data_IF_953000861861
#
_entry.id   IF_953000861861
#
_cell.length_a   1.000
_cell.length_b   1.000
_cell.length_c   1.000
_cell.angle_alpha   90.00
_cell.angle_beta   90.00
_cell.angle_gamma   90.00
#
_symmetry.space_group_name_H-M   'P 1'
#
loop_
_entity.id
_entity.type
_entity.pdbx_description
1 polymer ?
#
# COMPACT_ATOMS: atom_id res chain seq x y z
N UNK A 1 23.20 14.29 4.96
CA UNK A 1 22.84 12.73 5.07
C UNK A 1 22.32 12.16 3.71
N UNK A 2 22.38 10.83 3.40
CA UNK A 2 22.11 10.07 2.16
C UNK A 2 20.96 9.02 2.54
N UNK A 3 19.30 9.40 2.58
CA UNK A 3 18.66 8.53 2.49
C UNK A 3 18.33 7.97 1.25
N UNK A 4 17.76 6.65 1.43
CA UNK A 4 17.55 5.68 0.14
C UNK A 4 15.31 5.45 0.16
N UNK A 5 14.99 5.90 -1.30
CA UNK A 5 14.00 4.80 -1.02
C UNK A 5 13.93 3.66 -2.22
N UNK A 6 12.73 3.00 -2.16
CA UNK A 6 12.90 1.92 -3.09
C UNK A 6 11.36 2.29 -4.18
N UNK A 7 11.83 2.30 -5.38
CA UNK A 7 10.34 2.65 -6.29
C UNK A 7 10.03 2.29 -6.59
N UNK A 8 8.93 1.54 -6.90
CA UNK A 8 8.20 0.56 -7.87
C UNK A 8 7.07 0.94 -9.06
N UNK A 9 6.82 0.13 -10.00
CA UNK A 9 5.35 0.66 -10.87
C UNK A 9 5.00 -0.51 -11.82
N UNK A 10 3.95 -0.08 -12.94
CA UNK A 10 3.46 -0.53 -13.81
C UNK A 10 4.91 -0.31 -14.59
N UNK A 11 5.13 -1.57 -15.62
CA UNK A 11 6.27 -1.96 -16.59
C UNK A 11 5.83 -1.64 -18.07
N UNK A 12 4.36 -1.29 -17.91
CA UNK A 12 3.66 -1.99 -19.07
C UNK A 12 3.01 -0.33 -19.42
N UNK A 13 3.11 -0.18 -20.65
CA UNK A 13 1.79 1.31 -21.00
C UNK A 13 0.75 1.20 -20.92
N UNK A 14 0.02 -0.10 -20.59
CA UNK A 14 -1.58 -0.36 -20.84
C UNK A 14 -1.87 0.55 -19.34
N UNK A 15 -1.35 0.71 -18.99
CA UNK A 15 -1.68 1.77 -17.18
C UNK A 15 -1.55 3.20 -17.06
N UNK A 16 -0.06 3.45 -18.10
CA UNK A 16 0.42 4.81 -17.51
C UNK A 16 0.79 5.13 -19.07
N UNK A 17 0.26 6.32 -19.94
CA UNK A 17 1.49 6.94 -20.87
C UNK A 17 2.65 6.44 -21.05
N UNK A 18 3.27 6.59 -22.13
CA UNK A 18 4.70 6.52 -22.37
C UNK A 18 5.54 6.25 -20.87
N UNK A 19 5.46 5.18 -20.76
CA UNK A 19 5.85 4.69 -19.69
C UNK A 19 7.01 3.56 -20.03
N UNK A 20 8.48 4.14 -19.31
CA UNK A 20 9.56 3.44 -19.82
C UNK A 20 10.67 2.95 -18.13
N UNK A 21 9.22 2.31 -17.80
CA UNK A 21 9.38 1.71 -16.48
C UNK A 21 10.01 0.38 -16.72
N UNK A 22 11.04 -0.31 -15.86
CA UNK A 22 11.43 -1.71 -16.02
C UNK A 22 11.52 -2.40 -14.94
N UNK A 23 11.63 -1.74 -13.84
CA UNK A 23 11.27 -2.73 -12.62
C UNK A 23 11.12 -1.81 -11.39
N UNK A 24 12.18 -2.44 -10.54
CA UNK A 24 12.36 -1.98 -9.01
C UNK A 24 13.38 -0.55 -9.15
N UNK A 25 13.27 0.17 -8.90
CA UNK A 25 14.68 1.49 -8.99
C UNK A 25 14.25 1.92 -7.34
N UNK A 26 15.88 2.45 -7.08
CA UNK A 26 16.53 3.11 -6.14
C UNK A 26 16.19 4.52 -6.14
N UNK A 27 16.14 5.65 -5.22
CA UNK A 27 16.28 6.59 -5.49
C UNK A 27 16.89 7.50 -4.12
N UNK A 28 17.52 8.65 -4.32
CA UNK A 28 18.69 9.05 -3.43
C UNK A 28 18.09 10.56 -3.15
N UNK A 29 17.98 10.44 -1.57
CA UNK A 29 17.81 11.92 -0.97
C UNK A 29 19.10 11.78 -0.26
N UNK A 30 19.58 13.13 -0.88
CA UNK A 30 20.37 14.66 -0.15
C UNK A 30 19.43 15.38 0.69
N UNK A 31 19.88 14.65 2.02
CA UNK A 31 18.56 15.44 2.96
C UNK A 31 19.15 16.68 3.70
N UNK A 32 20.51 16.87 3.52
CA UNK A 32 21.20 18.23 3.40
C UNK A 32 20.74 19.55 2.54
N UNK A 33 20.52 18.94 1.33
CA UNK A 33 19.65 19.58 0.60
C UNK A 33 18.57 19.66 0.21
N UNK A 34 17.88 18.78 0.86
CA UNK A 34 16.30 18.34 0.05
C UNK A 34 15.79 17.79 -0.87
N UNK A 35 16.76 17.13 -1.42
CA UNK A 35 16.54 16.98 -3.06
C UNK A 35 16.75 15.30 -3.41
N UNK A 36 15.79 14.96 -4.29
CA UNK A 36 16.02 13.15 -5.07
C UNK A 36 17.29 13.76 -5.66
N UNK A 37 18.54 13.50 -5.93
CA UNK A 37 19.74 13.60 -6.55
C UNK A 37 19.97 12.09 -7.64
N UNK A 38 19.58 11.30 -7.01
CA UNK A 38 19.56 10.16 -7.86
C UNK A 38 18.40 9.21 -8.35
N UNK A 39 18.39 8.86 -9.38
CA UNK A 39 17.57 7.42 -9.47
C UNK A 39 17.32 6.34 -10.42
N UNK A 40 18.17 5.26 -9.83
CA UNK A 40 18.73 4.30 -10.80
C UNK A 40 18.13 2.70 -10.42
N UNK A 41 17.99 2.27 -11.75
CA UNK A 41 17.36 0.81 -11.70
C UNK A 41 18.02 0.08 -10.80
N UNK A 42 17.44 -0.94 -9.73
CA UNK A 42 17.34 -1.92 -8.84
C UNK A 42 17.61 -3.58 -9.27
N UNK A 43 16.37 -3.36 -9.67
CA UNK A 43 15.99 -5.01 -10.23
C UNK A 43 14.85 -4.70 -11.84
N UNK A 44 15.28 -5.67 -12.77
CA UNK A 44 14.44 -5.88 -14.01
C UNK A 44 13.27 -6.91 -13.56
N UNK A 45 12.25 -6.07 -13.44
CA UNK A 45 11.03 -7.38 -12.78
C UNK A 45 9.57 -6.37 -13.54
N UNK A 46 8.69 -7.22 -14.50
CA UNK A 46 7.39 -6.85 -14.77
C UNK A 46 6.53 -6.39 -13.33
N UNK A 47 5.85 -5.46 -13.62
CA UNK A 47 4.93 -4.82 -13.16
C UNK A 47 4.82 -4.80 -11.38
N UNK A 48 6.18 -4.68 -10.92
CA UNK A 48 6.05 -4.74 -9.50
C UNK A 48 5.25 -3.44 -8.69
N UNK A 49 4.63 -3.80 -8.96
CA UNK A 49 3.16 -2.53 -8.27
C UNK A 49 2.77 -2.63 -6.73
N UNK A 50 3.45 -3.87 -6.29
CA UNK A 50 3.93 -3.24 -4.43
C UNK A 50 4.82 -4.04 -4.08
N UNK A 51 5.49 -3.75 -2.75
CA UNK A 51 6.66 -4.69 -2.35
C UNK A 51 7.05 -4.34 -0.95
N UNK A 52 7.40 -5.15 -0.32
CA UNK A 52 7.68 -4.89 1.37
C UNK A 52 9.16 -5.29 1.20
N UNK A 53 9.94 -5.22 1.96
CA UNK A 53 11.57 -5.46 2.58
C UNK A 53 11.75 -6.19 3.95
N UNK A 54 12.35 -7.17 3.06
CA UNK A 54 13.35 -8.04 4.59
C UNK A 54 14.33 -7.38 4.78
N UNK A 55 14.56 -6.30 5.85
CA UNK A 55 15.86 -5.50 6.30
C UNK A 55 17.15 -6.05 5.98
N UNK A 56 16.95 -7.04 7.42
CA UNK A 56 17.98 -8.11 7.64
C UNK A 56 18.54 -8.77 6.40
N UNK A 57 18.23 -9.40 5.78
CA UNK A 57 18.20 -10.60 4.55
C UNK A 57 18.27 -9.95 3.27
N UNK A 58 18.10 -8.60 2.88
CA UNK A 58 18.37 -8.02 2.11
C UNK A 58 17.35 -8.53 0.69
N UNK A 59 16.20 -8.90 0.84
CA UNK A 59 15.21 -9.24 -0.28
C UNK A 59 14.03 -8.47 -0.04
N UNK A 60 13.58 -8.45 -1.81
CA UNK A 60 12.20 -7.74 -1.52
C UNK A 60 11.65 -8.80 -2.04
N UNK A 61 10.25 -8.53 -1.09
CA UNK A 61 9.00 -9.37 -1.58
C UNK A 61 8.04 -8.62 -2.24
N UNK A 62 7.74 -9.17 -3.36
CA UNK A 62 7.21 -7.93 -4.79
C UNK A 62 5.76 -9.21 -5.45
N UNK A 63 4.91 -8.14 -6.02
CA UNK A 63 4.13 -9.10 -6.76
C UNK A 63 4.51 -8.43 -8.33
N UNK A 64 4.15 -9.46 -8.97
CA UNK A 64 4.74 -9.40 -10.25
C UNK A 64 3.95 -10.38 -11.31
N UNK A 65 4.39 -10.08 -12.17
CA UNK A 65 3.52 -10.28 -13.44
C UNK A 65 4.47 -11.56 -14.34
N UNK A 66 3.83 -12.03 -15.44
CA UNK A 66 4.91 -13.11 -15.84
C UNK A 66 4.46 -13.12 -18.05
N UNK A 67 5.02 -12.26 -18.44
CA UNK A 67 5.11 -12.50 -20.04
C UNK A 67 3.36 -11.48 -20.24
N UNK A 68 2.87 -10.95 -18.79
CA UNK A 68 1.84 -10.43 -19.09
C UNK A 68 0.98 -11.04 -19.45
N UNK A 69 0.12 -12.27 -18.66
CA UNK A 69 -0.28 -13.49 -18.86
C UNK A 69 -0.85 -13.95 -17.44
N UNK A 70 0.10 -14.01 -16.39
CA UNK A 70 -0.25 -14.31 -15.10
C UNK A 70 0.46 -13.15 -14.10
N UNK A 71 0.11 -13.20 -12.89
CA UNK A 71 0.07 -12.49 -11.75
C UNK A 71 0.59 -13.74 -10.30
N UNK A 72 1.51 -13.05 -9.80
CA UNK A 72 1.69 -13.47 -8.85
C UNK A 72 2.68 -12.89 -7.94
N UNK A 73 3.73 -13.54 -7.01
CA UNK A 73 4.71 -12.85 -6.05
C UNK A 73 5.82 -13.73 -6.36
N UNK A 74 6.91 -12.77 -6.06
CA UNK A 74 8.13 -13.06 -6.18
C UNK A 74 8.87 -12.65 -4.34
N UNK A 75 10.40 -13.15 -4.76
CA UNK A 75 11.66 -12.90 -3.82
C UNK A 75 12.54 -12.18 -4.75
N UNK A 76 13.41 -11.37 -4.83
CA UNK A 76 13.99 -10.30 -5.40
C UNK A 76 15.17 -10.47 -3.82
N UNK A 77 16.70 -10.52 -4.54
CA UNK A 77 17.88 -10.53 -3.63
C UNK A 77 18.23 -9.38 -4.43
N UNK A 78 18.13 -8.00 -3.30
CA UNK A 78 18.78 -6.65 -3.98
C UNK A 78 20.43 -6.95 -4.40
N UNK A 79 21.09 -7.75 -3.44
CA UNK A 79 22.56 -7.84 -3.31
C UNK A 79 22.57 -7.93 -5.06
N UNK A 80 21.94 -8.83 -5.57
CA UNK A 80 22.34 -9.47 -7.28
C UNK A 80 21.23 -8.64 -8.11
N UNK A 81 19.64 -8.02 -7.57
CA UNK A 81 19.34 -7.04 -8.70
C UNK A 81 18.41 -8.50 -9.29
N UNK A 82 18.48 -9.82 -9.20
CA UNK A 82 17.66 -11.19 -9.34
C UNK A 82 16.41 -11.81 -8.33
N UNK A 83 15.40 -11.52 -9.74
CA UNK A 83 14.53 -13.13 -9.06
C UNK A 83 15.04 -14.26 -8.58
N UNK A 84 14.28 -14.31 -6.98
CA UNK A 84 15.30 -16.23 -6.97
C UNK A 84 14.45 -16.90 -6.30
N UNK A 85 12.97 -16.38 -6.32
CA UNK A 85 11.86 -17.31 -6.34
C UNK A 85 10.60 -16.60 -6.57
N UNK A 86 9.93 -17.27 -7.24
CA UNK A 86 8.21 -17.11 -7.59
C UNK A 86 7.10 -18.00 -7.50
N UNK A 87 6.06 -17.24 -7.56
CA UNK A 87 5.13 -18.22 -7.42
C UNK A 87 3.60 -17.69 -8.07
N UNK A 88 3.32 -18.24 -9.18
CA UNK A 88 2.20 -17.71 -9.81
C UNK A 88 1.06 -18.35 -9.49
N UNK A 89 0.22 -17.56 -10.00
CA UNK A 89 -1.38 -17.90 -9.50
C UNK A 89 -2.39 -18.22 -10.85
N UNK A 90 -3.57 -18.85 -10.46
CA UNK A 90 -4.07 -19.95 -11.55
C UNK A 90 -4.37 -18.84 -12.33
N UNK A 91 -4.50 -18.76 -13.70
CA UNK A 91 -5.37 -17.86 -14.85
C UNK A 91 -6.54 -18.00 -13.97
N UNK A 92 -7.38 -16.36 -14.00
CA UNK A 92 -8.43 -16.23 -13.52
C UNK A 92 -8.60 -14.46 -14.46
N UNK A 93 -9.74 -14.63 -15.19
CA UNK A 93 -10.16 -13.24 -15.76
C UNK A 93 -10.79 -12.29 -14.50
N UNK A 94 -9.74 -11.19 -14.42
CA UNK A 94 -10.53 -10.01 -13.14
C UNK A 94 -11.34 -8.84 -14.33
N UNK A 95 -12.00 -8.12 -13.35
CA UNK A 95 -12.79 -6.99 -13.85
C UNK A 95 -13.11 -6.27 -12.57
N UNK A 96 -13.08 -4.97 -13.04
CA UNK A 96 -13.40 -4.16 -11.98
C UNK A 96 -13.51 -2.46 -12.93
N UNK A 97 -14.35 -1.59 -12.05
CA UNK A 97 -14.98 -0.33 -12.39
C UNK A 97 -13.29 0.31 -12.27
N UNK A 98 -12.91 1.17 -13.56
CA UNK A 98 -11.79 2.12 -13.23
C UNK A 98 -12.09 3.58 -13.80
N UNK A 99 -11.53 4.15 -13.74
CA UNK A 99 -11.92 5.51 -13.38
C UNK A 99 -10.08 6.40 -14.56
N UNK A 100 -10.81 7.06 -15.84
CA UNK A 100 -9.80 7.31 -16.38
C UNK A 100 -9.89 9.08 -16.21
N UNK A 101 -8.99 9.13 -15.18
CA UNK A 101 -8.67 10.88 -14.86
C UNK A 101 -8.53 11.95 -16.06
N UNK A 102 -7.75 11.69 -17.37
CA UNK A 102 -7.54 12.46 -18.45
C UNK A 102 -9.32 12.30 -18.99
N UNK A 103 -10.22 11.58 -19.70
CA UNK A 103 -11.88 11.76 -19.72
C UNK A 103 -12.63 12.40 -18.80
N UNK A 104 -12.18 12.24 -17.66
CA UNK A 104 -13.14 12.62 -16.64
C UNK A 104 -14.48 10.91 -17.02
N UNK A 105 -14.17 9.87 -17.34
CA UNK A 105 -14.86 8.85 -17.53
C UNK A 105 -15.14 7.51 -16.53
N UNK A 106 -16.23 6.88 -16.09
CA UNK A 106 -15.61 5.42 -15.62
C UNK A 106 -16.08 4.86 -17.01
N UNK A 107 -15.33 3.47 -16.62
CA UNK A 107 -15.56 2.48 -17.66
C UNK A 107 -15.28 1.08 -16.99
N UNK A 108 -15.64 -0.18 -17.59
CA UNK A 108 -15.57 -1.23 -16.99
C UNK A 108 -13.73 -1.84 -17.68
N UNK A 109 -13.59 -2.47 -16.63
CA UNK A 109 -11.73 -3.06 -16.91
C UNK A 109 -12.01 -4.44 -16.96
N UNK A 110 -11.78 -4.77 -18.00
CA UNK A 110 -11.29 -6.68 -17.77
C UNK A 110 -10.10 -6.78 -18.25
N UNK A 111 -9.72 -7.74 -17.06
CA UNK A 111 -8.21 -8.21 -17.17
C UNK A 111 -8.18 -9.35 -17.66
N UNK A 112 -6.95 -9.93 -18.67
CA UNK A 112 -7.08 -11.33 -19.00
C UNK A 112 -6.28 -11.99 -18.02
N UNK A 113 -5.96 -11.62 -16.96
CA UNK A 113 -5.59 -12.53 -15.45
C UNK A 113 -5.62 -11.09 -13.81
N UNK A 114 -5.52 -12.07 -13.62
CA UNK A 114 -5.31 -11.38 -11.58
C UNK A 114 -3.54 -11.21 -11.41
N UNK A 115 -3.59 -10.36 -10.50
CA UNK A 115 -2.02 -9.96 -9.75
C UNK A 115 -2.62 -9.85 -8.77
N UNK A 116 -1.94 -9.60 -7.37
CA UNK A 116 -1.64 -9.28 -5.62
C UNK A 116 -1.82 -8.15 -5.72
N UNK A 117 -2.72 -7.31 -5.41
CA UNK A 117 -2.62 -5.79 -5.38
C UNK A 117 -1.83 -5.17 -4.28
N UNK A 118 -1.22 -6.10 -3.13
CA UNK A 118 -0.65 -5.74 -1.75
C UNK A 118 -0.11 -7.21 -1.64
N UNK A 119 0.95 -7.29 -1.01
CA UNK A 119 2.09 -8.29 -0.09
C UNK A 119 2.70 -7.54 0.58
N UNK A 120 3.08 -8.80 1.85
CA UNK A 120 3.39 -8.45 3.28
C UNK A 120 4.93 -9.68 3.49
N UNK A 121 5.76 -9.64 4.19
CA UNK A 121 6.65 -10.84 4.69
C UNK A 121 6.77 -10.59 5.53
N UNK A 122 7.28 -11.80 6.60
CA UNK A 122 7.50 -11.77 7.93
C UNK A 122 8.59 -12.98 7.77
N UNK A 123 9.57 -12.32 7.78
CA UNK A 123 11.33 -12.93 7.60
C UNK A 123 11.67 -13.65 8.44
N UNK A 124 11.57 -13.86 10.32
CA UNK A 124 11.22 -14.60 11.00
C UNK A 124 10.86 -15.52 10.74
N UNK A 125 9.79 -15.86 10.41
CA UNK A 125 8.93 -16.75 10.16
C UNK A 125 8.64 -17.68 8.58
N UNK A 126 9.55 -17.27 7.99
CA UNK A 126 10.04 -17.25 6.22
C UNK A 126 8.22 -17.39 5.98
N UNK A 127 7.36 -16.73 6.33
CA UNK A 127 6.62 -16.51 5.40
C UNK A 127 5.86 -14.84 5.02
N UNK A 128 4.91 -15.41 3.43
CA UNK A 128 4.46 -14.01 2.32
C UNK A 128 3.07 -14.59 3.04
N UNK A 129 2.56 -12.90 2.78
CA UNK A 129 1.11 -12.57 2.78
C UNK A 129 0.96 -11.55 1.26
N UNK A 130 -0.27 -12.28 0.62
CA UNK A 130 -0.89 -11.45 -0.45
C UNK A 130 -2.21 -11.31 -0.43
N UNK A 131 -2.27 -10.09 -0.64
CA UNK A 131 -4.63 -9.59 -1.01
C UNK A 131 -4.19 -9.71 -3.03
N UNK A 132 -5.61 -10.25 -2.76
CA UNK A 132 -5.52 -9.87 -4.51
C UNK A 132 -7.24 -9.72 -4.51
N UNK A 133 -6.90 -8.50 -5.52
CA UNK A 133 -8.62 -7.94 -5.65
C UNK A 133 -9.49 -8.28 -6.34
N UNK A 134 -9.03 -9.24 -7.50
CA UNK A 134 -9.52 -9.95 -8.32
C UNK A 134 -9.88 -11.02 -8.51
N UNK A 135 -8.83 -11.90 -7.35
CA UNK A 135 -9.23 -13.29 -7.26
C UNK A 135 -10.40 -13.39 -5.86
N UNK A 136 -10.43 -12.14 -5.25
CA UNK A 136 -11.26 -11.89 -3.92
C UNK A 136 -10.86 -12.55 -2.75
N UNK A 137 -9.27 -13.01 -2.87
CA UNK A 137 -8.97 -14.01 -1.70
C UNK A 137 -7.54 -13.19 -0.99
N UNK A 138 -7.06 -13.67 0.08
CA UNK A 138 -5.88 -13.75 0.57
C UNK A 138 -5.22 -15.31 0.16
N UNK A 139 -3.65 -15.09 0.01
CA UNK A 139 -2.73 -16.28 -0.81
C UNK A 139 -1.94 -16.10 0.46
N UNK A 140 -1.68 -16.84 1.10
CA UNK A 140 -0.50 -17.05 1.93
C UNK A 140 0.83 -18.68 1.08
N UNK A 141 1.80 -18.38 1.59
CA UNK A 141 2.85 -18.39 0.58
C UNK A 141 4.32 -18.58 2.34
N UNK A 142 4.49 -20.74 2.09
CA UNK A 142 5.42 -20.74 3.16
C UNK A 142 6.94 -20.67 2.35
N UNK A 143 8.06 -19.88 2.82
CA UNK A 143 9.15 -20.27 2.45
C UNK A 143 10.12 -21.00 3.26
N UNK A 144 11.82 -21.28 2.94
CA UNK A 144 12.54 -22.04 3.35
C UNK A 144 13.77 -21.16 4.16
N UNK A 145 14.65 -21.04 4.62
CA UNK A 145 15.48 -20.17 4.89
C UNK A 145 16.45 -19.49 3.77
N UNK A 146 16.60 -20.27 2.61
CA UNK A 146 17.39 -19.36 1.02
C UNK A 146 16.03 -18.81 0.38
N UNK A 147 14.54 -18.48 1.27
CA UNK A 147 13.20 -17.62 0.57
C UNK A 147 13.50 -18.18 -1.04
N UNK A 148 12.85 -19.40 -1.09
CA UNK A 148 12.21 -20.61 -2.29
C UNK A 148 10.93 -20.85 -1.36
N UNK A 149 10.02 -20.44 -2.50
CA UNK A 149 8.55 -20.72 -2.31
C UNK A 149 8.22 -21.83 -1.72
N UNK A 150 8.14 -22.71 -0.91
CA UNK A 150 7.88 -24.59 -0.98
C UNK A 150 6.30 -24.80 -0.65
N UNK A 151 5.72 -24.18 -0.10
CA UNK A 151 3.93 -24.42 -0.07
C UNK A 151 3.28 -23.04 -0.37
N UNK A 152 1.98 -22.82 -0.39
CA UNK A 152 1.14 -22.09 -0.78
C UNK A 152 -0.35 -22.69 -0.73
N UNK A 153 -1.65 -21.53 0.20
CA UNK A 153 -2.61 -21.95 0.23
C UNK A 153 -3.57 -19.92 -0.04
N UNK A 154 -4.79 -20.49 -0.38
CA UNK A 154 -5.74 -19.72 -0.88
C UNK A 154 -6.85 -19.76 -0.33
N UNK A 155 -7.38 -18.49 0.43
CA UNK A 155 -8.66 -17.99 1.18
C UNK A 155 -9.41 -17.14 0.26
N UNK A 156 -10.40 -17.91 -0.35
CA UNK A 156 -11.27 -17.14 -0.90
C UNK A 156 -12.38 -16.60 0.17
N UNK A 157 -12.68 -15.36 0.12
CA UNK A 157 -13.72 -14.44 0.43
C UNK A 157 -14.68 -13.91 -0.37
N UNK A 158 -16.33 -13.87 0.17
CA UNK A 158 -17.32 -13.67 -0.47
C UNK A 158 -17.72 -12.54 -0.12
N UNK A 159 -18.68 -11.88 -0.60
CA UNK A 159 -19.42 -10.66 -0.17
C UNK A 159 -19.44 -9.51 -1.11
N UNK A 160 -19.93 -8.78 -0.91
CA UNK A 160 -20.23 -7.36 -1.97
C UNK A 160 -20.49 -6.61 -0.84
N UNK A 161 -20.61 -4.80 -1.13
CA UNK A 161 -21.01 -3.54 -0.91
C UNK A 161 -22.03 -2.96 -1.87
N UNK A 162 -22.31 -1.66 -1.17
CA UNK A 162 -23.47 -0.77 -1.89
C UNK A 162 -23.01 -0.04 -3.29
N UNK A 163 -21.36 0.10 -3.57
CA UNK A 163 -21.14 0.60 -4.76
C UNK A 163 -20.92 0.08 -5.69
N UNK A 164 -20.67 0.51 -6.59
CA UNK A 164 -19.84 -0.22 -8.24
C UNK A 164 -18.94 -1.14 -8.33
N UNK A 165 -18.15 -0.56 -7.44
CA UNK A 165 -16.68 -1.01 -6.95
C UNK A 165 -16.81 -1.77 -6.32
N UNK A 166 -17.88 -2.29 -5.58
CA UNK A 166 -18.16 -3.76 -4.65
C UNK A 166 -18.87 -4.73 -5.19
N UNK A 167 -18.87 -5.11 -6.40
CA UNK A 167 -19.58 -5.92 -6.33
C UNK A 167 -18.78 -7.42 -6.39
N UNK A 168 -17.80 -7.41 -5.97
CA UNK A 168 -16.95 -8.78 -5.23
C UNK A 168 -16.50 -8.33 -3.85
N UNK A 169 -15.96 -9.09 -2.80
CA UNK A 169 -15.31 -8.69 -1.88
C UNK A 169 -13.85 -8.00 -1.70
N UNK A 170 -13.50 -8.16 -3.21
CA UNK A 170 -12.33 -7.20 -3.68
C UNK A 170 -11.10 -6.90 -2.35
N UNK A 171 -10.04 -8.14 -2.03
CA UNK A 171 -8.97 -8.34 -1.00
C UNK A 171 -7.67 -7.16 -1.05
N UNK A 172 -7.30 -5.76 -0.55
CA UNK A 172 -6.57 -5.01 -0.77
C UNK A 172 -5.76 -5.21 0.06
N UNK A 173 -6.17 -5.49 1.34
CA UNK A 173 -4.22 -5.53 1.85
C UNK A 173 -4.40 -6.55 3.35
N UNK A 174 -3.74 -6.61 3.49
CA UNK A 174 -3.20 -8.06 4.92
C UNK A 174 -1.52 -7.98 5.36
N UNK A 175 -1.49 -7.41 6.68
CA UNK A 175 -0.70 -7.17 7.21
C UNK A 175 -0.43 -7.83 8.14
N UNK A 176 0.36 -8.24 9.11
CA UNK A 176 0.10 -8.72 10.46
C UNK A 176 0.02 -7.54 11.38
N UNK A 177 -0.74 -7.84 12.94
CA UNK A 177 -0.45 -7.05 14.01
C UNK A 177 0.21 -7.47 14.59
N UNK A 178 1.37 -6.48 15.58
CA UNK A 178 2.00 -6.70 16.88
C UNK A 178 2.03 -8.18 17.17
N UNK A 179 0.25 -8.40 17.89
CA UNK A 179 0.72 -10.04 18.15
C UNK A 179 0.82 -10.97 17.13
N UNK A 180 0.85 -11.01 16.58
CA UNK A 180 1.20 -11.98 15.06
C UNK A 180 -0.28 -12.43 13.95
N UNK A 181 -1.06 -11.81 15.20
CA UNK A 181 -2.41 -11.99 13.80
C UNK A 181 -2.01 -11.07 12.46
N UNK A 182 -3.09 -11.82 11.53
CA UNK A 182 -3.33 -11.16 10.54
C UNK A 182 -4.50 -10.19 10.31
N UNK A 183 -4.43 -8.97 9.95
CA UNK A 183 -5.58 -8.12 9.23
C UNK A 183 -5.59 -8.10 8.16
N UNK A 184 -7.42 -8.19 7.32
CA UNK A 184 -6.99 -7.89 6.30
C UNK A 184 -8.12 -7.03 5.89
N UNK A 185 -7.99 -6.11 4.59
CA UNK A 185 -8.93 -5.54 4.21
C UNK A 185 -9.57 -6.07 3.00
N UNK A 186 -11.24 -6.12 3.42
CA UNK A 186 -11.75 -6.78 1.87
C UNK A 186 -12.26 -4.93 1.72
N UNK A 187 -11.88 -4.41 0.48
CA UNK A 187 -12.84 -3.46 0.50
C UNK A 187 -13.95 -3.06 -0.79
N UNK A 188 -14.47 -4.14 -0.84
CA UNK A 188 -15.66 -4.58 -2.03
C UNK A 188 -16.63 -5.16 -1.02
N UNK A 189 -15.99 -5.66 0.34
CA UNK A 189 -17.37 -6.61 1.31
C UNK A 189 -17.37 -5.23 2.54
N UNK A 190 -17.23 -3.81 2.35
CA UNK A 190 -16.61 -3.31 3.56
C UNK A 190 -16.03 -3.82 5.10
N UNK A 191 -15.77 -5.09 4.88
CA UNK A 191 -14.92 -5.81 5.97
C UNK A 191 -13.60 -5.78 6.62
N UNK A 192 -13.18 -5.40 7.64
CA UNK A 192 -12.10 -5.83 8.29
C UNK A 192 -11.84 -7.65 8.86
N UNK A 193 -11.26 -8.09 8.51
CA UNK A 193 -11.22 -9.81 8.70
C UNK A 193 -9.52 -9.99 9.61
N UNK A 194 -10.10 -10.62 10.84
CA UNK A 194 -8.50 -11.02 12.03
C UNK A 194 -8.39 -12.48 11.85
N UNK A 195 -7.44 -12.87 11.33
CA UNK A 195 -6.79 -14.49 11.35
C UNK A 195 -5.81 -14.82 12.07
N UNK A 196 -5.72 -15.61 13.03
CA UNK A 196 -4.35 -16.51 13.62
C UNK A 196 -3.92 -17.01 12.10
N UNK A 197 -2.49 -16.85 12.56
CA UNK A 197 -1.82 -17.20 11.77
C UNK A 197 -0.92 -18.25 12.54
N UNK A 198 -1.04 -19.83 11.69
CA UNK A 198 -0.10 -21.14 11.87
C UNK A 198 1.42 -20.75 10.89
N UNK A 199 2.59 -20.47 11.81
CA UNK A 199 3.90 -20.27 10.90
C UNK A 199 4.35 -21.28 10.55
N UNK A 200 4.19 -22.14 10.94
CA UNK A 200 4.86 -23.48 10.68
C UNK A 200 4.57 -23.61 9.05
N UNK A 201 2.91 -23.50 9.18
CA UNK A 201 2.55 -24.60 7.37
C UNK A 201 2.09 -22.91 7.05
N UNK A 202 2.08 -21.51 7.56
CA UNK A 202 1.45 -20.51 6.54
C UNK A 202 -0.33 -20.49 6.68
N UNK A 203 -1.00 -21.70 6.77
CA UNK A 203 -2.12 -21.62 7.62
C UNK A 203 -2.66 -20.56 7.83
N UNK A 204 -3.71 -19.41 7.65
CA UNK A 204 -4.57 -18.91 8.55
C UNK A 204 -5.86 -19.22 8.82
N UNK A 205 -6.67 -18.83 9.79
CA UNK A 205 -8.15 -19.29 10.90
C UNK A 205 -8.42 -18.08 11.17
N UNK A 206 -9.75 -17.85 10.67
CA UNK A 206 -10.76 -16.71 11.29
C UNK A 206 -10.61 -16.23 12.23
N UNK A 207 -10.39 -15.82 13.27
CA UNK A 207 -10.55 -15.35 14.49
C UNK A 207 -11.98 -14.44 15.08
N UNK A 208 -11.89 -13.00 13.90
CA UNK A 208 -13.44 -12.52 13.46
C UNK A 208 -13.40 -11.42 12.42
N UNK A 209 -14.61 -10.66 12.71
CA UNK A 209 -14.85 -9.88 11.75
C UNK A 209 -15.51 -8.29 11.68
N UNK A 210 -15.24 -7.60 11.35
CA UNK A 210 -15.30 -6.37 11.35
C UNK A 210 -16.01 -5.31 10.45
N UNK A 211 -17.64 -5.17 10.37
CA UNK A 211 -18.29 -4.21 9.65
C UNK A 211 -17.60 -2.84 9.78
N UNK A 212 -17.12 -1.90 8.82
CA UNK A 212 -17.14 -0.72 8.30
C UNK A 212 -18.48 -0.22 7.96
N UNK A 213 -18.61 0.96 7.63
CA UNK A 213 -20.14 1.55 7.30
C UNK A 213 -19.85 1.00 5.42
N UNK A 214 -21.64 0.71 5.43
CA UNK A 214 -21.63 0.45 3.99
C UNK A 214 -20.65 1.62 3.08
N UNK A 215 -20.42 1.39 2.15
CA UNK A 215 -19.65 2.25 0.83
C UNK A 215 -18.12 2.58 1.59
N UNK A 216 -17.43 2.52 2.48
CA UNK A 216 -16.46 2.74 3.47
C UNK A 216 -15.78 2.36 1.94
N UNK A 217 -15.04 0.84 1.66
CA UNK A 217 -14.00 0.46 1.08
C UNK A 217 -12.80 0.13 2.03
N UNK A 218 -12.30 -0.45 2.97
CA UNK A 218 -11.20 -0.22 3.28
C UNK A 218 -10.01 -0.91 2.65
N UNK A 219 -8.72 -0.05 2.72
CA UNK A 219 -8.46 -0.34 1.80
C UNK A 219 -6.85 -0.55 2.33
N UNK A 220 -5.95 -0.03 3.51
CA UNK A 220 -5.10 0.11 3.74
C UNK A 220 -5.17 0.44 5.28
N UNK A 221 -3.77 0.00 5.68
CA UNK A 221 -3.88 0.42 7.36
C UNK A 221 -2.47 1.09 7.91
N UNK A 222 -2.82 1.68 8.81
CA UNK A 222 -1.53 2.77 9.41
C UNK A 222 -1.83 2.12 11.18
N UNK A 223 -1.07 1.21 11.20
CA UNK A 223 -1.48 0.33 12.48
C UNK A 223 -0.15 1.15 13.67
N UNK A 224 -0.51 1.37 14.90
CA UNK A 224 0.23 1.82 16.40
C UNK A 224 0.47 0.65 16.78
N UNK A 225 1.53 0.49 17.04
CA UNK A 225 3.13 0.07 18.04
C UNK A 225 2.59 0.52 19.25
N UNK A 226 2.59 1.49 19.57
CA UNK A 226 2.25 1.94 21.83
C UNK A 226 0.83 2.44 21.62
N UNK A 227 0.12 1.75 21.10
CA UNK A 227 -1.67 1.58 21.32
C UNK A 227 -2.47 0.39 21.27
N UNK A 228 -3.32 0.42 21.06
CA UNK A 228 -4.07 -0.31 20.43
C UNK A 228 -4.98 0.26 19.28
N UNK A 229 -4.85 1.00 18.63
CA UNK A 229 -5.52 1.78 17.55
C UNK A 229 -4.80 1.24 16.15
N UNK A 230 -5.89 1.33 15.27
CA UNK A 230 -5.53 0.88 13.82
C UNK A 230 -6.40 1.86 13.12
N UNK A 231 -5.66 3.04 12.17
CA UNK A 231 -6.64 3.94 11.24
C UNK A 231 -6.49 2.97 9.79
N UNK A 232 -7.68 2.99 9.70
CA UNK A 232 -8.18 1.94 8.35
C UNK A 232 -8.76 3.26 7.60
N UNK A 233 -7.97 2.58 6.72
CA UNK A 233 -8.09 3.84 5.17
C UNK A 233 -9.21 3.43 4.57
N UNK A 234 -10.46 4.25 4.16
CA UNK A 234 -11.28 3.93 3.31
C UNK A 234 -11.34 4.34 2.29
N UNK A 235 -11.23 4.12 1.02
CA UNK A 235 -11.10 4.23 -0.41
C UNK A 235 -11.94 5.58 -1.06
N UNK A 236 -13.07 4.28 -1.00
CA UNK A 236 -14.47 4.62 -2.03
C UNK A 236 -15.64 5.64 -0.63
N UNK A 237 -15.37 6.19 0.54
CA UNK A 237 -15.65 7.23 0.96
C UNK A 237 -14.82 8.21 1.39
N UNK A 238 -13.61 7.89 0.84
CA UNK A 238 -12.67 8.91 1.29
C UNK A 238 -12.37 9.33 2.55
N UNK A 239 -12.50 8.60 3.72
CA UNK A 239 -12.78 8.79 4.82
C UNK A 239 -11.08 7.74 5.65
N UNK A 240 -10.63 8.02 6.88
CA UNK A 240 -10.25 7.45 7.51
C UNK A 240 -10.76 7.32 8.42
N UNK A 241 -11.46 5.57 9.27
CA UNK A 241 -11.32 5.08 10.40
C UNK A 241 -11.10 5.05 11.85
N UNK A 242 -10.91 5.15 12.82
CA UNK A 242 -10.17 4.80 13.85
C UNK A 242 -10.89 3.96 14.31
N UNK A 243 -10.16 2.69 14.92
CA UNK A 243 -11.11 1.52 15.47
C UNK A 243 -9.85 1.31 16.85
N UNK A 244 -10.02 0.58 18.01
CA UNK A 244 -9.50 -0.30 19.06
C UNK A 244 -9.47 -1.50 18.43
N UNK A 245 -8.11 -2.19 18.68
CA UNK A 245 -8.09 -3.67 18.54
C UNK A 245 -8.01 -4.19 19.87
N UNK A 246 -8.32 -5.57 20.46
CA UNK A 246 -8.04 -6.10 21.54
C UNK A 246 -7.40 -7.20 21.04
N UNK A 247 -6.30 -7.03 21.40
CA UNK A 247 -5.08 -7.99 21.04
C UNK A 247 -5.18 -9.45 21.94
N UNK A 248 -6.45 -9.64 23.44
CA UNK A 248 -6.68 -10.39 23.85
C UNK A 248 -7.71 -11.55 23.02
N UNK A 249 -9.03 -10.50 22.32
CA UNK A 249 -10.24 -11.64 21.59
C UNK A 249 -9.87 -11.56 20.14
N UNK A 250 -8.45 -10.75 19.87
CA UNK A 250 -9.18 -10.82 18.19
C UNK A 250 -10.05 -9.48 17.70
N UNK A 251 -10.59 -9.02 18.42
CA UNK A 251 -11.69 -7.96 18.24
C UNK A 251 -11.78 -6.79 17.87
N UNK A 252 -12.24 -6.11 16.86
CA UNK A 252 -12.23 -4.10 16.65
C UNK A 252 -13.26 -3.73 17.30
N UNK A 253 -13.27 -2.77 18.02
CA UNK A 253 -14.20 -1.59 18.15
C UNK A 253 -14.06 -0.17 17.51
N UNK A 254 -15.60 0.53 16.75
CA UNK A 254 -15.42 1.78 15.96
C UNK A 254 -15.22 2.67 17.61
N UNK A 255 -14.25 3.52 16.80
CA UNK A 255 -14.30 5.09 17.33
C UNK A 255 -14.89 6.28 16.70
N UNK A 256 -14.15 6.51 15.18
CA UNK A 256 -14.90 7.75 14.86
C UNK A 256 -14.36 7.72 13.36
N UNK A 257 -14.88 8.00 12.19
CA UNK A 257 -14.13 8.42 11.28
C UNK A 257 -14.11 9.61 10.68
N UNK A 258 -13.36 10.06 9.80
CA UNK A 258 -13.07 11.96 9.32
C UNK A 258 -13.24 11.85 7.96
N UNK A 259 -13.46 12.86 7.22
CA UNK A 259 -13.23 12.73 5.47
C UNK A 259 -11.65 13.29 5.44
N UNK A 260 -11.04 12.50 4.39
CA UNK A 260 -9.92 13.15 4.07
C UNK A 260 -9.98 14.42 3.07
N UNK A 261 -11.25 14.87 2.75
CA UNK A 261 -11.34 15.54 1.87
C UNK A 261 -11.96 17.10 2.07
N UNK A 262 -12.40 17.92 1.27
CA UNK A 262 -13.32 18.84 2.23
C UNK A 262 -14.80 17.95 1.92
N UNK A 263 -15.46 18.45 2.83
CA UNK A 263 -16.82 17.91 3.08
C UNK A 263 -17.42 18.01 2.24
N UNK A 264 -18.51 17.40 1.11
CA UNK A 264 -18.84 18.11 0.47
C UNK A 264 -18.31 18.32 -1.64
N UNK A 265 -17.35 17.95 -1.13
CA UNK A 265 -16.49 17.22 -2.56
C UNK A 265 -16.97 17.19 -3.92
N UNK A 266 -17.36 17.73 -5.26
CA UNK A 266 -17.93 17.08 -6.26
C UNK A 266 -16.67 16.92 -6.87
N UNK A 267 -16.93 15.32 -7.18
CA UNK A 267 -15.63 14.74 -8.38
C UNK A 267 -15.44 13.32 -8.00
N UNK A 268 -14.67 12.84 -8.36
CA UNK A 268 -13.97 11.28 -8.01
C UNK A 268 -12.73 11.60 -7.11
N UNK A 269 -12.86 10.69 -5.87
CA UNK A 269 -11.82 10.54 -5.35
C UNK A 269 -11.74 9.23 -4.85
N UNK A 270 -10.62 8.81 -4.72
CA UNK A 270 -10.47 7.50 -4.20
C UNK A 270 -8.89 7.64 -3.46
N UNK A 271 -9.27 7.38 -1.92
CA UNK A 271 -8.16 7.30 -0.95
C UNK A 271 -7.10 6.59 -1.70
N UNK A 272 -5.65 6.17 -1.31
CA UNK A 272 -4.77 5.36 -1.74
C UNK A 272 -3.62 4.91 -0.41
N UNK A 273 -3.08 5.45 0.00
CA UNK A 273 -1.98 5.09 1.11
C UNK A 273 -2.08 6.14 2.19
N UNK A 274 -1.75 5.29 3.24
CA UNK A 274 -2.01 5.91 4.70
C UNK A 274 -0.45 5.36 5.51
N UNK A 275 -0.06 6.75 6.06
CA UNK A 275 1.21 6.43 7.11
C UNK A 275 1.07 7.04 7.94
N UNK A 276 1.51 6.14 9.59
CA UNK A 276 1.73 6.84 10.61
C UNK A 276 3.43 7.49 11.07
N UNK A 277 3.46 8.52 11.33
CA UNK A 277 4.87 8.73 12.07
C UNK A 277 5.17 7.69 13.02
N UNK A 278 6.98 7.08 13.22
CA UNK A 278 7.05 6.43 13.92
C UNK A 278 7.09 6.94 15.60
N UNK A 279 6.71 8.11 15.76
CA UNK A 279 6.55 8.70 16.82
C UNK A 279 4.86 8.70 17.60
N UNK A 280 4.07 8.30 16.97
CA UNK A 280 2.50 8.33 16.26
C UNK A 280 2.15 9.12 16.45
N UNK A 281 2.42 10.26 16.19
CA UNK A 281 1.87 12.06 16.58
C UNK A 281 0.87 12.72 15.00
N UNK A 282 1.44 11.95 14.04
CA UNK A 282 0.87 12.32 12.66
C UNK A 282 0.66 11.04 11.97
N UNK A 283 -0.69 11.38 11.03
CA UNK A 283 -0.89 10.22 10.48
C UNK A 283 -0.97 11.32 8.81
N UNK A 284 -0.49 10.84 7.69
CA UNK A 284 -0.91 11.26 6.76
C UNK A 284 -1.51 10.29 5.44
N UNK A 285 -2.31 10.93 4.42
CA UNK A 285 -3.09 10.03 3.38
C UNK A 285 -3.13 11.19 2.35
N UNK A 286 -2.57 9.89 1.33
CA UNK A 286 -3.23 10.22 -0.31
C UNK A 286 -4.64 9.85 -0.75
N UNK A 287 -4.74 10.78 -1.89
CA UNK A 287 -6.10 11.33 -2.31
C UNK A 287 -5.86 11.02 -3.78
N UNK A 288 -6.71 10.27 -4.75
CA UNK A 288 -6.53 10.14 -5.98
C UNK A 288 -7.88 11.16 -6.33
N UNK A 289 -7.55 11.67 -7.12
CA UNK A 289 -8.81 12.86 -7.92
C UNK A 289 -8.84 14.33 -7.61
N UNK A 290 -8.62 14.14 -5.92
CA UNK A 290 -8.72 15.01 -5.27
C UNK A 290 -6.96 15.84 -4.90
N UNK A 291 -6.09 15.05 -5.49
CA UNK A 291 -4.82 15.01 -5.83
C UNK A 291 -3.80 16.10 -5.25
N UNK A 292 -4.37 15.18 -3.46
CA UNK A 292 -3.53 16.14 -1.93
C UNK A 292 -3.18 15.08 -1.50
N UNK A 293 -2.41 15.57 -0.56
CA UNK A 293 -2.11 14.53 1.13
C UNK A 293 -2.95 15.17 1.94
N UNK A 294 -3.25 14.82 2.84
CA UNK A 294 -4.21 14.74 4.28
C UNK A 294 -3.20 14.76 5.11
N UNK A 295 -3.28 15.67 5.90
CA UNK A 295 -2.43 15.42 7.53
C UNK A 295 -3.18 15.95 8.44
N UNK A 296 -3.28 14.55 9.11
CA UNK A 296 -3.94 14.99 10.99
C UNK A 296 -2.86 14.43 12.05
N UNK A 297 -2.93 15.66 13.15
CA UNK A 297 -2.17 15.45 13.98
C UNK A 297 -3.29 14.27 14.63
N UNK A 298 -2.81 13.25 15.71
CA UNK A 298 -3.42 12.48 16.21
C UNK A 298 -3.50 13.02 17.91
N UNK A 299 -4.21 12.88 18.00
CA UNK A 299 -4.94 13.52 19.55
C UNK A 299 -5.43 12.43 20.62
N UNK A 300 -5.97 12.75 21.92
CA UNK A 300 -6.28 11.65 22.51
C UNK A 300 -5.62 10.22 22.76
N UNK A 301 -4.17 10.17 22.62
CA UNK A 301 -3.77 8.84 23.31
C UNK A 301 -3.67 8.21 21.93
N UNK A 302 -4.06 8.74 20.93
CA UNK A 302 -4.52 8.02 19.48
C UNK A 302 -5.84 7.70 19.10
N UNK A 303 -6.44 8.28 19.90
CA UNK A 303 -8.33 7.70 19.86
C UNK A 303 -9.20 8.43 18.72
N UNK A 304 -8.49 9.92 18.79
CA UNK A 304 -8.93 10.50 17.65
C UNK A 304 -7.86 11.43 16.41
N UNK A 305 -8.79 12.19 15.73
CA UNK A 305 -7.52 12.91 14.89
C UNK A 305 -7.87 14.05 14.11
N UNK A 306 -7.02 14.92 14.64
CA UNK A 306 -7.28 16.52 13.91
C UNK A 306 -6.92 16.57 12.27
N UNK A 307 -8.12 17.28 11.62
CA UNK A 307 -7.22 17.74 10.52
C UNK A 307 -6.45 18.85 10.15
N UNK A 308 -5.05 18.70 9.83
CA UNK A 308 -4.23 20.20 9.85
C UNK A 308 -3.69 20.55 8.66
N UNK A 309 -3.87 20.08 7.90
CA UNK A 309 -3.47 20.54 6.45
C UNK A 309 -3.69 19.43 5.73
N UNK A 310 -4.22 20.02 4.65
CA UNK A 310 -4.21 19.49 3.08
C UNK A 310 -3.44 20.45 2.21
N UNK A 311 -2.92 19.33 1.43
CA UNK A 311 -1.75 20.17 0.55
C UNK A 311 -1.59 19.27 -0.73
N UNK A 312 -1.61 20.02 -2.30
CA UNK A 312 -1.65 19.51 -3.34
C UNK A 312 -0.19 18.65 -3.86
N UNK A 313 -0.62 17.76 -4.43
CA UNK A 313 0.68 17.33 -4.97
C UNK A 313 1.53 17.16 -6.32
N UNK A 314 1.05 18.22 -6.59
CA UNK A 314 0.90 18.82 -8.36
C UNK A 314 0.88 18.14 -9.10
N UNK A 315 0.34 16.63 -9.21
CA UNK A 315 0.63 15.56 -10.08
C UNK A 315 -0.93 15.01 -10.14
N UNK A 316 -1.15 13.90 -10.72
CA UNK A 316 -2.52 13.04 -10.72
C UNK A 316 -2.16 11.96 -10.33
N UNK A 317 -2.86 11.44 -9.39
CA UNK A 317 -3.01 10.27 -8.85
C UNK A 317 -1.91 9.86 -7.82
N UNK A 318 -1.91 10.86 -6.53
CA UNK A 318 -0.85 10.32 -5.83
C UNK A 318 -1.60 8.89 -5.05
N UNK A 319 -0.45 7.79 -5.42
CA UNK A 319 -1.03 6.46 -5.30
C UNK A 319 -0.40 6.06 -4.43
N UNK A 320 1.29 6.38 -3.75
CA UNK A 320 1.75 5.95 -2.55
C UNK A 320 2.46 6.72 -2.27
N UNK A 321 3.45 7.24 -1.02
CA UNK A 321 4.16 7.83 -0.34
C UNK A 321 4.61 7.24 0.93
N UNK A 322 6.05 7.81 1.16
CA UNK A 322 6.72 7.73 2.37
C UNK A 322 7.41 8.74 3.13
N UNK A 323 7.25 8.37 4.16
CA UNK A 323 8.08 9.27 4.99
C UNK A 323 9.84 8.82 4.69
N UNK A 324 10.79 9.94 4.80
CA UNK A 324 12.22 9.54 4.86
C UNK A 324 12.62 8.80 6.19
N UNK A 325 13.90 8.43 6.28
CA UNK A 325 14.64 7.39 7.12
C UNK A 325 14.28 8.19 8.64
N UNK A 326 14.57 9.63 8.63
CA UNK A 326 14.10 10.37 10.02
C UNK A 326 12.93 11.08 10.21
N UNK A 327 12.27 11.19 8.79
CA UNK A 327 10.51 11.61 8.79
C UNK A 327 11.08 13.14 8.47
N UNK A 328 11.95 13.37 8.14
CA UNK A 328 12.31 15.03 8.14
C UNK A 328 11.40 15.16 6.61
N UNK A 329 11.31 14.09 5.87
CA UNK A 329 10.77 14.67 4.58
C UNK A 329 10.44 13.63 4.22
N UNK A 330 9.13 13.42 3.10
CA UNK A 330 8.02 12.69 2.36
C UNK A 330 7.93 12.82 0.79
N UNK A 331 8.57 11.65 0.32
CA UNK A 331 8.37 11.61 -0.99
C UNK A 331 6.99 10.81 -1.83
N UNK A 332 6.30 11.55 -2.66
CA UNK A 332 4.88 10.98 -2.87
C UNK A 332 5.14 10.92 -4.24
N UNK A 333 4.42 9.50 -4.94
CA UNK A 333 4.30 9.53 -6.09
C UNK A 333 3.07 9.68 -6.98
N UNK A 334 3.11 10.37 -8.08
CA UNK A 334 1.76 10.10 -9.00
C UNK A 334 2.10 9.46 -9.88
N UNK A 335 0.75 9.07 -10.25
CA UNK A 335 1.12 7.51 -11.07
C UNK A 335 1.11 7.90 -12.79
N UNK A 336 -0.19 9.47 -12.94
CA UNK A 336 -0.72 9.52 -14.11
C UNK A 336 0.00 10.62 -14.60
N UNK A 337 0.75 11.53 -13.73
CA UNK A 337 1.83 12.26 -14.30
C UNK A 337 3.32 12.06 -14.50
N UNK A 338 3.61 10.48 -14.05
CA UNK A 338 5.25 10.30 -14.28
C UNK A 338 6.00 11.25 -13.39
N UNK A 339 5.93 11.22 -12.64
CA UNK A 339 6.64 12.20 -11.48
C UNK A 339 6.32 12.16 -10.14
N UNK A 340 7.17 12.47 -9.18
CA UNK A 340 7.49 12.29 -8.08
C UNK A 340 7.55 13.88 -7.29
N UNK A 341 6.75 14.24 -6.22
CA UNK A 341 7.35 15.08 -5.54
C UNK A 341 7.82 15.14 -4.13
N UNK A 342 8.85 15.72 -3.28
CA UNK A 342 9.26 15.98 -2.40
C UNK A 342 8.71 16.89 -1.54
N UNK A 343 8.15 16.67 -0.36
CA UNK A 343 7.99 17.46 0.75
C UNK A 343 8.87 17.43 1.75
N UNK A 344 9.67 18.76 2.06
CA UNK A 344 9.82 19.19 4.14
C UNK A 344 8.72 18.57 4.80
N UNK A 345 9.26 18.04 6.29
CA UNK A 345 8.14 17.61 6.96
C UNK A 345 8.75 18.33 8.30
N UNK A 346 7.85 18.99 8.89
CA UNK A 346 7.88 20.07 10.10
C UNK A 346 7.72 18.69 11.41
N UNK A 347 8.31 18.62 12.07
CA UNK A 347 8.29 17.35 13.04
C UNK A 347 7.89 17.63 14.42
N UNK A 348 7.45 19.03 14.48
CA UNK A 348 6.96 19.56 15.54
C UNK A 348 5.38 19.36 15.33
N UNK A 349 4.80 20.18 14.26
CA UNK A 349 3.74 20.19 14.03
C UNK A 349 3.46 19.52 12.45
N UNK A 350 3.74 18.72 12.00
CA UNK A 350 3.89 17.53 11.14
C UNK A 350 2.99 18.50 10.12
N UNK A 351 3.20 19.64 9.82
CA UNK A 351 2.77 20.25 8.46
C UNK A 351 4.62 20.13 6.94
N UNK A 352 3.63 19.83 6.42
CA UNK A 352 4.30 19.47 5.08
C UNK A 352 4.82 20.84 4.24
N UNK A 353 5.51 21.25 3.10
CA UNK A 353 6.19 22.19 2.26
C UNK A 353 6.43 21.32 1.00
N UNK A 354 6.70 22.11 -0.16
CA UNK A 354 7.44 21.70 -0.70
C UNK A 354 8.27 21.79 -0.69
N UNK A 355 9.80 20.79 -1.25
CA UNK A 355 10.83 20.95 -1.19
C UNK A 355 11.60 20.72 -2.51
N UNK A 356 11.17 19.73 -3.44
CA UNK A 356 10.98 19.74 -4.57
C UNK A 356 10.25 19.13 -5.39
N UNK A 357 10.00 19.73 -6.65
CA UNK A 357 9.35 19.29 -7.45
C UNK A 357 9.86 18.84 -8.86
N UNK A 358 9.03 18.53 -10.07
CA UNK A 358 9.13 17.83 -11.03
C UNK A 358 10.05 16.56 -11.44
N UNK A 359 10.07 15.33 -10.05
CA UNK A 359 11.23 14.61 -10.15
C UNK A 359 10.63 13.89 -11.37
N UNK A 360 11.11 13.34 -12.37
CA UNK A 360 10.60 12.18 -13.14
C UNK A 360 11.06 11.06 -12.62
N UNK A 361 9.94 9.92 -13.07
CA UNK A 361 9.98 8.79 -12.51
C UNK A 361 9.07 8.41 -13.11
N UNK A 362 8.49 7.42 -14.05
CA UNK A 362 7.33 6.79 -14.55
C UNK A 362 6.51 5.89 -13.73
N UNK A 363 5.04 5.99 -13.79
CA UNK A 363 4.04 4.93 -13.62
C UNK A 363 4.02 4.34 -12.10
N UNK A 364 4.97 4.99 -11.46
CA UNK A 364 5.71 4.62 -10.22
C UNK A 364 4.04 4.71 -9.53
N UNK A 365 3.95 3.29 -8.44
CA UNK A 365 2.55 3.39 -7.48
C UNK A 365 3.09 2.56 -6.18
N UNK A 366 4.65 2.41 -5.54
CA UNK A 366 4.95 2.33 -4.74
C UNK A 366 5.97 3.10 -4.53
N UNK A 367 6.13 4.13 -3.01
CA UNK A 367 7.24 3.84 -2.94
C UNK A 367 7.45 3.99 -1.47
N UNK A 368 9.01 3.54 -0.98
CA UNK A 368 9.03 2.80 0.25
C UNK A 368 10.33 3.76 0.77
N UNK A 369 10.67 4.04 2.04
CA UNK A 369 11.93 4.26 2.97
C UNK A 369 12.48 3.15 2.98
N UNK A 370 14.07 2.87 2.47
CA UNK A 370 14.87 1.92 2.63
C UNK A 370 16.16 2.01 2.81
N UNK A 371 16.53 3.27 3.59
CA UNK A 371 17.94 3.99 3.79
C UNK A 371 18.75 2.77 4.58
N UNK A 372 18.15 2.35 5.36
CA UNK A 372 19.05 0.87 6.33
C UNK A 372 18.63 -0.46 5.87
N UNK A 373 17.91 -0.28 4.76
CA UNK A 373 17.41 -1.79 3.94
C UNK A 373 18.72 -1.50 2.58
N UNK A 374 19.02 -0.14 2.31
CA UNK A 374 19.92 -0.23 1.19
C UNK A 374 21.81 0.10 1.73
N UNK A 375 21.98 0.53 3.14
CA UNK A 375 22.99 0.34 3.93
C UNK A 375 23.69 -0.99 3.75
#
# INVERSE_FOLDING_TARGET
MLDKFILGGYTEDNYTPNNQSEGVYEATLDTDKGEITDISLLAKVQNPAFFNLSTEDKKIATVLTKNNNQGGVGIIDVKTGKLISDSYLPKKHGSYEAYDASKNLYFWNELPYTVPSYISIDTKHKVLFAANYNTNAIHTYKMDDDYNITDSHTYPIEGNGPLVEQDHAHIHFARQLPDGRLMVCGLGCDKLFIYDVNFDTAEITLVSEFDTKPGFGPRQLAIAKNSNYVYVLGELASRVGVVEYDPKTGTLSRIADYSNIPEGYVGHNGSAAIRLTSDEKFLYISNRGHNSLTVYKVIDGGKHLEKIQQIKTEGVFPRDFSLSYNEDYLLCANQNTNDLILYKRDKESGYLSVSQRNIKHDACVRVLEATDFLK
#
